data_IF_487973956398
#
_entry.id   IF_487973956398
#
_cell.length_a   1.000
_cell.length_b   1.000
_cell.length_c   1.000
_cell.angle_alpha   90.00
_cell.angle_beta   90.00
_cell.angle_gamma   90.00
#
_symmetry.space_group_name_H-M   'P 1'
#
loop_
_entity.id
_entity.type
_entity.pdbx_description
1 polymer ?
#
# COMPACT_ATOMS: atom_id res chain seq x y z
N UNK A 1 12.60 -24.59 -34.16
CA UNK A 1 13.13 -23.70 -32.87
C UNK A 1 12.26 -22.45 -32.86
N UNK A 2 11.97 -21.70 -33.71
CA UNK A 2 11.50 -20.64 -33.25
C UNK A 2 9.85 -20.49 -32.30
N UNK A 3 9.24 -21.66 -32.75
CA UNK A 3 7.93 -21.86 -32.37
C UNK A 3 8.05 -21.87 -30.16
N UNK A 4 9.43 -22.34 -29.83
CA UNK A 4 9.69 -23.05 -28.19
C UNK A 4 9.87 -21.36 -27.93
N UNK A 5 10.31 -20.69 -28.90
CA UNK A 5 11.26 -18.72 -28.14
C UNK A 5 9.75 -18.57 -28.02
N UNK A 6 8.47 -18.51 -28.98
CA UNK A 6 7.16 -17.93 -28.44
C UNK A 6 6.65 -18.69 -27.43
N UNK A 7 6.71 -19.80 -27.26
CA UNK A 7 5.99 -20.67 -26.29
C UNK A 7 6.67 -20.22 -24.76
N UNK A 8 7.78 -19.94 -24.77
CA UNK A 8 8.59 -19.36 -23.47
C UNK A 8 8.27 -17.99 -23.31
N UNK A 9 8.12 -16.92 -23.88
CA UNK A 9 7.67 -15.34 -24.37
C UNK A 9 6.54 -15.89 -23.61
N UNK A 10 5.23 -16.30 -23.84
CA UNK A 10 4.10 -16.50 -23.44
C UNK A 10 4.14 -17.01 -21.96
N UNK A 11 4.97 -17.80 -21.34
CA UNK A 11 4.73 -17.89 -20.11
C UNK A 11 5.53 -16.82 -19.29
N UNK A 12 6.39 -16.53 -19.53
CA UNK A 12 6.93 -15.25 -18.93
C UNK A 12 6.42 -14.39 -18.80
N UNK A 13 4.97 -13.78 -19.64
CA UNK A 13 4.04 -12.88 -20.08
C UNK A 13 3.14 -13.07 -19.08
N UNK A 14 2.51 -14.45 -18.67
CA UNK A 14 1.72 -14.84 -18.04
C UNK A 14 2.07 -14.79 -16.28
N UNK A 15 3.68 -14.94 -15.74
CA UNK A 15 3.59 -14.52 -14.40
C UNK A 15 4.27 -13.34 -13.89
N UNK A 16 4.41 -12.59 -15.25
CA UNK A 16 4.30 -11.11 -14.68
C UNK A 16 3.51 -10.60 -13.89
N UNK A 17 2.00 -11.04 -14.09
CA UNK A 17 0.75 -11.09 -13.88
C UNK A 17 0.73 -11.28 -11.92
N UNK A 18 1.12 -12.53 -12.07
CA UNK A 18 1.10 -12.94 -10.65
C UNK A 18 2.07 -12.07 -9.40
N UNK A 19 2.76 -11.44 -9.95
CA UNK A 19 3.39 -10.53 -8.38
C UNK A 19 2.50 -9.63 -8.12
N UNK A 20 1.38 -9.12 -8.15
CA UNK A 20 0.28 -8.99 -7.32
C UNK A 20 -0.07 -9.83 -6.62
N UNK A 21 -0.38 -11.17 -6.84
CA UNK A 21 -0.87 -11.60 -5.32
C UNK A 21 -0.13 -11.82 -4.83
N UNK A 22 1.01 -12.26 -4.97
CA UNK A 22 2.18 -12.34 -3.78
C UNK A 22 2.57 -11.04 -2.83
N UNK A 23 1.86 -9.92 -2.96
CA UNK A 23 1.77 -9.43 -1.49
C UNK A 23 0.12 -9.54 -0.89
N UNK A 24 1.17 -10.80 0.08
CA UNK A 24 0.33 -11.25 1.26
C UNK A 24 -0.60 -10.39 1.95
N UNK A 25 -0.33 -9.41 1.94
CA UNK A 25 -1.08 -8.33 2.96
C UNK A 25 -2.28 -7.55 1.49
N UNK A 26 -3.76 -8.44 2.12
CA UNK A 26 -4.48 -7.93 1.11
C UNK A 26 -4.85 -6.18 1.53
N UNK A 27 -5.99 -6.06 0.67
CA UNK A 27 -6.55 -4.37 0.64
C UNK A 27 -6.71 -4.23 2.05
N UNK A 28 -6.14 -2.83 2.61
CA UNK A 28 -6.20 -2.55 3.99
C UNK A 28 -6.92 -0.47 4.10
N UNK A 29 -7.78 -0.99 4.77
CA UNK A 29 -8.58 0.51 4.81
C UNK A 29 -7.46 1.09 5.77
N UNK A 30 -6.88 2.50 5.01
CA UNK A 30 -5.83 3.43 5.68
C UNK A 30 -6.86 4.92 5.77
N UNK A 31 -6.14 5.75 6.76
CA UNK A 31 -6.90 6.77 7.37
C UNK A 31 -5.41 7.46 7.74
N UNK A 32 -5.51 9.25 7.61
CA UNK A 32 -5.10 10.08 8.54
C UNK A 32 -5.79 9.98 9.93
N UNK A 33 -4.84 9.49 10.77
CA UNK A 33 -4.91 10.32 12.47
C UNK A 33 -4.29 10.80 13.23
N UNK A 34 -4.44 11.98 13.56
CA UNK A 34 -3.80 13.52 14.27
C UNK A 34 -4.14 13.17 15.72
N UNK A 35 -2.62 13.42 16.19
CA UNK A 35 -2.61 12.90 17.56
C UNK A 35 -2.59 13.71 18.74
N UNK A 36 -2.88 14.52 20.04
CA UNK A 36 -2.01 15.32 20.48
C UNK A 36 -1.64 14.55 21.85
N UNK A 37 -0.71 14.82 22.56
CA UNK A 37 -0.13 13.96 23.56
C UNK A 37 -0.22 12.41 23.53
N UNK A 38 -0.17 11.90 22.35
CA UNK A 38 -0.86 10.63 22.05
C UNK A 38 -1.88 10.23 22.06
N UNK A 39 -2.91 10.97 22.31
CA UNK A 39 -4.29 10.82 22.46
C UNK A 39 -4.72 11.25 20.80
N UNK A 40 -5.61 10.26 19.92
CA UNK A 40 -6.06 10.73 18.83
C UNK A 40 -6.98 11.74 18.48
N UNK A 41 -7.17 12.92 17.95
CA UNK A 41 -7.87 14.35 18.18
C UNK A 41 -8.89 14.33 17.33
N UNK A 42 -8.47 13.60 15.54
CA UNK A 42 -9.15 13.74 14.53
C UNK A 42 -8.54 12.69 13.68
N UNK A 43 -9.72 12.10 13.04
CA UNK A 43 -9.98 11.44 11.97
C UNK A 43 -9.59 11.45 10.71
N UNK A 44 -9.00 11.14 10.15
CA UNK A 44 -9.54 11.93 8.46
C UNK A 44 -10.34 10.89 7.50
N UNK A 45 -10.45 10.74 5.77
CA UNK A 45 -11.09 9.97 5.59
C UNK A 45 -10.62 8.41 5.52
N UNK A 46 -11.63 7.18 5.26
CA UNK A 46 -10.79 5.96 5.49
C UNK A 46 -10.93 5.81 3.82
N UNK A 47 -9.88 5.29 3.40
CA UNK A 47 -9.32 4.84 2.11
C UNK A 47 -9.33 3.62 2.00
N UNK A 48 -9.41 2.57 0.81
CA UNK A 48 -9.13 1.29 0.82
C UNK A 48 -7.79 1.35 0.02
N UNK A 49 -6.76 0.78 0.33
CA UNK A 49 -5.39 1.23 -0.29
C UNK A 49 -4.62 -0.63 -0.51
N UNK A 50 -4.51 -1.10 -1.97
CA UNK A 50 -4.25 -2.28 -2.22
C UNK A 50 -2.86 -2.28 -2.72
N UNK A 51 -1.61 -3.22 -2.35
CA UNK A 51 -0.39 -3.44 -3.11
C UNK A 51 0.27 -2.19 -3.21
N UNK A 52 1.00 -1.73 -4.17
CA UNK A 52 2.00 -0.72 -4.16
C UNK A 52 1.33 0.55 -3.72
N UNK A 53 0.25 1.34 -4.00
CA UNK A 53 -0.35 2.28 -3.15
C UNK A 53 -0.47 1.74 -1.56
N UNK A 54 -1.15 0.56 -1.32
CA UNK A 54 -0.44 0.20 -0.11
C UNK A 54 0.77 0.73 0.70
N UNK A 55 1.15 0.04 0.54
CA UNK A 55 2.94 -0.04 0.20
C UNK A 55 3.41 1.61 0.23
N UNK A 56 3.24 2.54 -0.89
CA UNK A 56 3.51 3.97 -0.40
C UNK A 56 2.53 4.63 0.53
N UNK A 57 1.75 4.18 0.92
CA UNK A 57 0.78 5.11 1.81
C UNK A 57 1.79 4.95 3.30
N UNK A 58 1.84 3.56 3.40
CA UNK A 58 2.61 3.07 4.99
C UNK A 58 3.87 4.03 5.04
N UNK A 59 4.80 4.03 3.51
CA UNK A 59 5.92 4.56 3.77
C UNK A 59 5.51 6.18 4.03
N UNK A 60 4.30 7.16 4.15
CA UNK A 60 4.47 8.09 4.65
C UNK A 60 5.18 8.25 6.28
N UNK A 61 5.84 9.14 6.50
CA UNK A 61 6.49 9.60 7.81
C UNK A 61 5.43 10.52 8.42
N UNK A 62 5.30 9.64 9.57
CA UNK A 62 4.47 11.60 10.35
C UNK A 62 4.90 12.70 10.38
N UNK A 63 4.22 13.33 10.43
CA UNK A 63 3.96 15.17 10.49
C UNK A 63 3.74 15.39 11.94
N UNK A 64 4.48 16.45 12.42
CA UNK A 64 3.98 17.12 13.65
C UNK A 64 3.99 18.35 13.28
N UNK A 65 3.13 19.09 13.49
CA UNK A 65 2.74 20.74 13.57
C UNK A 65 2.06 21.19 14.69
N UNK A 66 2.27 22.04 15.26
CA UNK A 66 2.00 23.02 16.39
C UNK A 66 1.76 21.97 17.81
N UNK A 67 2.65 20.76 17.83
CA UNK A 67 2.67 19.38 18.91
C UNK A 67 1.62 18.69 18.86
N UNK A 68 0.73 18.62 17.45
CA UNK A 68 0.17 17.66 17.11
C UNK A 68 0.86 16.74 16.22
N UNK A 69 0.55 15.59 16.16
CA UNK A 69 1.30 14.59 15.10
C UNK A 69 0.25 13.67 14.32
N UNK A 70 0.14 14.03 12.82
CA UNK A 70 -1.06 13.61 11.38
C UNK A 70 -0.23 12.37 11.44
N UNK A 71 -0.43 11.11 11.24
CA UNK A 71 0.12 9.85 10.87
C UNK A 71 -1.20 8.74 10.25
N UNK A 72 -0.47 8.05 8.91
CA UNK A 72 -1.34 7.48 8.47
C UNK A 72 -1.37 5.86 9.49
N UNK A 73 -2.94 5.36 9.92
CA UNK A 73 -2.82 3.97 10.13
C UNK A 73 -3.99 2.98 9.04
N UNK A 74 -3.73 2.06 8.79
CA UNK A 74 -3.90 0.79 8.30
C UNK A 74 -3.74 -0.36 9.02
N UNK A 75 -5.22 -0.83 9.14
CA UNK A 75 -5.60 -2.03 9.39
C UNK A 75 -6.54 -3.19 8.21
#
# INVERSE_FOLDING_TARGET
>A
MKRLLYAAALILITWSFTSCELLDDGCQICQTVTYENDNPIAWGTEAEYCGQELLAIKAIPPSTVGGTTTRWECY
#
